data_IF_355512618520
#
_entry.id   IF_355512618520
#
_cell.length_a   1.000
_cell.length_b   1.000
_cell.length_c   1.000
_cell.angle_alpha   90.00
_cell.angle_beta   90.00
_cell.angle_gamma   90.00
#
_symmetry.space_group_name_H-M   'P 1'
#
loop_
_entity.id
_entity.type
_entity.pdbx_description
1 polymer ?
#
# COMPACT_ATOMS: atom_id res chain seq x y z
N UNK A 1 20.34 4.51 -23.16
CA UNK A 1 21.36 3.70 -22.22
C UNK A 1 20.54 4.29 -20.96
N UNK A 2 20.22 5.38 -20.74
CA UNK A 2 18.83 5.42 -19.47
C UNK A 2 18.09 4.87 -19.03
N UNK A 3 17.19 4.36 -20.01
CA UNK A 3 15.97 3.69 -19.84
C UNK A 3 16.47 1.91 -19.77
N UNK A 4 17.41 1.49 -20.18
CA UNK A 4 17.90 0.22 -19.82
C UNK A 4 18.76 0.22 -18.19
N UNK A 5 19.30 1.30 -18.14
CA UNK A 5 19.81 0.78 -16.58
C UNK A 5 18.35 1.43 -15.46
N UNK A 6 17.86 2.32 -15.78
CA UNK A 6 16.38 1.92 -14.82
C UNK A 6 15.73 0.85 -14.57
N UNK A 7 15.43 -0.05 -15.68
CA UNK A 7 14.69 -1.44 -15.87
C UNK A 7 15.81 -2.53 -15.31
N UNK A 8 17.04 -2.00 -15.40
CA UNK A 8 17.83 -3.47 -14.32
C UNK A 8 17.65 -2.74 -12.76
N UNK A 9 17.90 -1.69 -12.43
CA UNK A 9 18.08 -1.12 -11.65
C UNK A 9 16.00 -1.32 -10.63
N UNK A 10 15.12 -1.10 -11.52
CA UNK A 10 13.96 -2.13 -10.81
C UNK A 10 13.68 -3.30 -10.63
N UNK A 11 14.55 -4.24 -11.75
CA UNK A 11 14.24 -5.80 -11.48
C UNK A 11 15.36 -5.92 -10.32
N UNK A 12 16.15 -5.88 -10.19
CA UNK A 12 17.24 -5.73 -8.55
C UNK A 12 16.23 -5.54 -7.26
N UNK A 13 14.98 -4.17 -7.57
CA UNK A 13 14.41 -3.91 -6.56
C UNK A 13 13.70 -5.22 -6.37
N UNK A 14 13.27 -5.56 -7.25
CA UNK A 14 11.66 -6.19 -6.84
C UNK A 14 12.17 -7.77 -6.75
N UNK A 15 13.51 -8.19 -7.04
CA UNK A 15 13.69 -9.41 -7.06
C UNK A 15 14.16 -9.83 -5.60
N UNK A 16 14.73 -8.54 -5.10
CA UNK A 16 15.27 -8.96 -3.52
C UNK A 16 13.62 -8.80 -2.55
N UNK A 17 12.66 -8.14 -2.71
CA UNK A 17 11.02 -8.57 -2.60
C UNK A 17 10.69 -10.15 -2.52
N UNK A 18 11.14 -10.75 -3.54
CA UNK A 18 10.70 -11.92 -4.14
C UNK A 18 11.77 -12.77 -3.07
N UNK A 19 13.14 -12.62 -2.99
CA UNK A 19 13.90 -13.43 -2.22
C UNK A 19 13.38 -12.62 -0.68
N UNK A 20 13.01 -11.85 -0.42
CA UNK A 20 13.01 -11.20 1.22
C UNK A 20 11.57 -12.46 1.65
N UNK A 21 10.32 -12.39 0.57
CA UNK A 21 9.44 -13.58 0.77
C UNK A 21 9.28 -14.88 0.55
N UNK A 22 10.89 -15.31 0.06
CA UNK A 22 11.36 -16.96 -0.01
C UNK A 22 11.76 -16.97 0.95
N UNK A 23 12.77 -15.94 1.41
CA UNK A 23 13.45 -16.09 3.07
C UNK A 23 12.38 -16.52 4.15
N UNK A 24 11.14 -15.48 4.40
CA UNK A 24 9.79 -15.69 4.89
C UNK A 24 9.13 -16.89 5.11
N UNK A 25 9.23 -17.28 4.25
CA UNK A 25 8.51 -18.79 4.09
C UNK A 25 9.01 -20.05 4.60
N UNK A 26 11.00 -19.37 3.84
CA UNK A 26 11.63 -21.09 4.02
C UNK A 26 12.53 -21.47 5.49
N UNK A 27 12.43 -19.75 6.07
CA UNK A 27 13.19 -20.09 7.33
C UNK A 27 12.57 -19.72 8.27
N UNK A 28 13.41 -20.28 9.41
CA UNK A 28 13.01 -20.44 10.99
C UNK A 28 13.31 -18.96 11.35
N UNK A 29 12.71 -17.91 11.16
CA UNK A 29 12.97 -16.74 11.89
C UNK A 29 12.48 -17.07 13.42
N UNK A 30 12.73 -15.85 13.93
CA UNK A 30 12.50 -15.26 15.17
C UNK A 30 12.44 -14.17 15.61
N UNK A 31 12.56 -13.69 14.75
CA UNK A 31 12.05 -12.00 14.58
C UNK A 31 11.61 -11.69 13.49
N UNK A 32 10.83 -10.22 12.84
CA UNK A 32 10.41 -9.65 12.07
C UNK A 32 11.35 -9.47 11.39
N UNK A 33 11.16 -9.17 9.76
CA UNK A 33 12.78 -8.79 9.09
C UNK A 33 11.96 -7.24 9.28
N UNK A 34 12.98 -6.20 8.72
CA UNK A 34 12.87 -4.62 9.24
C UNK A 34 11.93 -3.96 7.69
N UNK A 35 11.00 -3.64 7.93
CA UNK A 35 9.76 -2.66 7.35
C UNK A 35 11.03 -1.99 6.49
N UNK A 36 12.14 -1.32 6.71
CA UNK A 36 12.72 -0.53 5.68
C UNK A 36 13.41 -1.28 4.62
N UNK A 37 13.06 -2.34 4.63
CA UNK A 37 13.64 -3.11 3.43
C UNK A 37 12.50 -2.84 2.12
N UNK A 38 11.44 -2.34 2.35
CA UNK A 38 10.12 -1.69 1.41
C UNK A 38 10.50 -0.01 1.21
N UNK A 39 11.29 0.53 1.25
CA UNK A 39 11.87 2.05 1.32
C UNK A 39 12.25 1.75 -0.17
N UNK A 40 12.44 1.03 -1.00
CA UNK A 40 12.86 0.79 -2.21
C UNK A 40 11.71 1.28 -3.10
N UNK A 41 10.18 0.74 -2.32
CA UNK A 41 9.32 1.59 -3.37
C UNK A 41 9.43 2.81 -3.59
N UNK A 42 9.60 3.98 -2.53
CA UNK A 42 10.10 5.11 -3.36
C UNK A 42 10.61 5.21 -4.56
N UNK A 43 11.54 4.90 -4.68
CA UNK A 43 12.05 4.84 -6.54
C UNK A 43 11.71 4.36 -7.20
N UNK A 44 10.67 3.03 -6.88
CA UNK A 44 9.80 2.38 -8.04
C UNK A 44 8.71 3.22 -8.53
N UNK A 45 8.36 4.29 -7.47
CA UNK A 45 7.18 5.38 -7.92
C UNK A 45 8.01 6.73 -8.66
N UNK A 46 8.56 6.35 -9.62
CA UNK A 46 9.89 7.98 -10.51
C UNK A 46 8.87 8.63 -11.04
N UNK A 47 7.58 8.36 -11.44
CA UNK A 47 6.46 9.71 -11.75
C UNK A 47 5.32 9.75 -10.69
N UNK A 48 4.48 10.64 -10.98
CA UNK A 48 3.20 10.62 -10.43
C UNK A 48 2.45 9.35 -10.88
N UNK A 49 2.12 9.50 -12.35
CA UNK A 49 1.53 8.40 -12.62
C UNK A 49 1.59 6.50 -12.05
N UNK A 50 2.74 6.46 -11.96
CA UNK A 50 3.11 5.38 -11.40
C UNK A 50 3.20 5.37 -10.10
N UNK A 51 2.68 6.26 -9.41
CA UNK A 51 2.27 6.12 -7.71
C UNK A 51 1.01 6.20 -7.75
N UNK A 52 0.19 6.71 -8.46
CA UNK A 52 -1.07 7.13 -8.67
C UNK A 52 -1.71 5.74 -9.01
N UNK A 53 -1.18 4.75 -9.86
CA UNK A 53 -1.72 3.46 -10.23
C UNK A 53 -1.46 2.79 -9.60
N UNK A 54 -0.73 2.32 -8.33
CA UNK A 54 0.22 1.93 -7.20
C UNK A 54 -0.96 2.29 -6.52
N UNK A 55 -1.13 3.16 -5.99
CA UNK A 55 -2.43 3.86 -5.35
C UNK A 55 -3.57 3.29 -5.81
N UNK A 56 -4.38 3.29 -6.60
CA UNK A 56 -5.62 2.75 -7.10
C UNK A 56 -5.69 1.30 -7.20
N UNK A 57 -4.46 1.10 -7.29
CA UNK A 57 -4.50 -1.34 -7.41
C UNK A 57 -4.73 -1.60 -5.58
N UNK A 58 -4.05 -0.24 -5.14
CA UNK A 58 -3.74 -0.99 -3.64
C UNK A 58 -5.48 -0.41 -2.92
N UNK A 59 -6.00 0.52 -3.28
CA UNK A 59 -7.74 1.29 -2.79
C UNK A 59 -8.25 -0.21 -3.31
N UNK A 60 -8.06 -0.76 -4.27
CA UNK A 60 -9.08 -2.10 -4.98
C UNK A 60 -8.67 -2.72 -4.43
N UNK A 61 -7.40 -3.37 -3.49
CA UNK A 61 -7.11 -4.69 -2.37
C UNK A 61 -7.92 -4.43 -1.40
N UNK A 62 -7.84 -2.74 -1.00
CA UNK A 62 -8.34 -2.84 0.47
C UNK A 62 -9.76 -2.78 0.35
N UNK A 63 -10.92 -2.43 -0.55
CA UNK A 63 -11.99 -2.47 -1.23
C UNK A 63 -12.44 -4.03 -1.21
N UNK A 64 -11.64 -5.24 -2.23
CA UNK A 64 -12.02 -6.24 -1.50
C UNK A 64 -11.23 -7.09 -0.36
N UNK A 65 -10.91 -6.45 0.74
CA UNK A 65 -10.78 -7.01 1.76
C UNK A 65 -11.62 -6.60 2.65
N UNK A 66 -12.27 -5.52 2.83
CA UNK A 66 -13.12 -4.58 3.36
C UNK A 66 -14.61 -4.92 2.95
N UNK A 67 -14.86 -6.18 1.56
CA UNK A 67 -16.24 -5.98 0.96
C UNK A 67 -15.63 -7.84 2.06
N UNK A 68 -14.80 -8.90 1.79
CA UNK A 68 -14.60 -9.93 2.08
C UNK A 68 -14.86 -10.33 3.49
N UNK A 69 -14.43 -8.89 4.45
CA UNK A 69 -14.21 -8.98 5.73
C UNK A 69 -15.82 -8.80 6.34
N UNK A 70 -15.81 -9.60 7.07
CA UNK A 70 -17.41 -9.54 8.76
C UNK A 70 -17.19 -8.02 9.05
N UNK A 71 -17.82 -7.12 9.54
CA UNK A 71 -18.18 -6.64 10.39
C UNK A 71 -17.56 -6.35 11.17
N UNK A 72 -15.92 -5.73 11.68
CA UNK A 72 -15.58 -5.36 12.90
C UNK A 72 -16.38 -5.85 14.12
N UNK A 73 -16.00 -5.91 15.40
CA UNK A 73 -16.90 -6.12 16.41
C UNK A 73 -16.94 -5.34 17.25
N UNK A 74 -16.04 -3.77 17.39
CA UNK A 74 -16.24 -2.74 17.79
C UNK A 74 -16.63 -1.46 16.84
N UNK A 75 -17.30 -2.11 15.66
CA UNK A 75 -18.00 -0.59 14.61
C UNK A 75 -19.30 -1.17 14.98
N UNK A 76 -20.44 -0.47 14.50
CA UNK A 76 -21.49 -0.86 14.06
C UNK A 76 -22.01 -0.82 12.95
N UNK A 77 -22.47 -1.83 12.36
CA UNK A 77 -23.00 -2.10 10.57
C UNK A 77 -23.07 -0.77 9.91
N UNK A 78 -23.91 0.43 10.48
CA UNK A 78 -23.59 1.78 9.61
C UNK A 78 -22.77 2.37 9.69
N UNK A 79 -21.88 2.27 10.18
CA UNK A 79 -20.37 2.74 10.54
C UNK A 79 -19.44 1.96 9.44
N UNK A 80 -19.30 0.88 9.29
CA UNK A 80 -19.08 0.04 8.55
C UNK A 80 -19.34 0.01 7.19
N UNK A 81 -20.70 0.03 6.33
CA UNK A 81 -21.36 0.22 5.50
C UNK A 81 -20.62 2.10 4.82
N UNK A 82 -20.51 2.96 5.67
CA UNK A 82 -20.04 4.32 5.25
C UNK A 82 -18.82 4.42 5.22
N UNK A 83 -18.06 3.26 5.10
CA UNK A 83 -16.18 2.89 5.08
C UNK A 83 -16.68 2.52 3.90
N UNK A 84 -17.47 1.54 3.57
CA UNK A 84 -17.34 0.83 2.10
C UNK A 84 -17.63 2.13 0.66
N UNK A 85 -18.62 2.59 1.41
CA UNK A 85 -19.04 3.92 0.50
C UNK A 85 -18.22 4.41 0.30
N UNK A 86 -17.48 5.47 1.41
CA UNK A 86 -16.22 5.81 1.05
C UNK A 86 -15.44 5.74 0.45
N UNK A 87 -14.86 3.98 0.64
CA UNK A 87 -14.02 3.21 -0.42
C UNK A 87 -14.51 3.88 -1.53
N UNK A 88 -15.44 3.37 -1.90
CA UNK A 88 -16.18 2.92 -3.03
C UNK A 88 -15.86 4.31 -3.95
N UNK A 89 -16.04 5.60 -2.98
CA UNK A 89 -16.29 6.57 -4.28
C UNK A 89 -15.28 7.08 -4.10
N UNK A 90 -14.05 6.66 -3.35
CA UNK A 90 -12.61 7.45 -3.67
C UNK A 90 -12.04 6.37 -4.78
N UNK A 91 -12.37 5.45 -5.31
CA UNK A 91 -11.54 4.19 -6.36
C UNK A 91 -12.15 5.09 -7.31
N UNK A 92 -13.63 5.25 -7.73
CA UNK A 92 -14.30 6.14 -8.39
C UNK A 92 -13.94 7.59 -9.00
N UNK A 93 -13.22 8.06 -7.99
CA UNK A 93 -12.73 9.60 -8.20
C UNK A 93 -11.52 9.55 -8.46
N UNK A 94 -10.52 8.63 -8.25
CA UNK A 94 -9.25 7.79 -8.66
C UNK A 94 -9.05 7.51 -10.25
N UNK A 95 -10.45 6.76 -10.53
CA UNK A 95 -10.36 5.90 -11.55
C UNK A 95 -10.67 7.46 -12.89
N UNK A 96 -11.24 8.08 -12.51
CA UNK A 96 -11.94 9.34 -13.39
C UNK A 96 -10.98 10.23 -13.70
N UNK A 97 -9.73 10.92 -12.16
CA UNK A 97 -8.27 11.30 -12.61
C UNK A 97 -7.61 10.91 -13.57
N UNK A 98 -7.26 9.31 -13.35
CA UNK A 98 -6.05 9.08 -14.63
C UNK A 98 -6.87 9.37 -15.51
N UNK A 99 -8.40 8.67 -15.85
CA UNK A 99 -8.61 8.99 -16.98
C UNK A 99 -8.71 10.47 -17.50
N UNK A 100 -8.83 11.35 -17.15
CA UNK A 100 -9.17 12.44 -17.39
C UNK A 100 -8.48 13.19 -15.57
N UNK A 101 -7.42 14.08 -16.21
CA UNK A 101 -6.98 14.61 -14.78
C UNK A 101 -7.21 15.58 -14.57
N UNK A 102 -8.17 16.41 -13.68
CA UNK A 102 -8.68 18.33 -13.85
C UNK A 102 -8.48 18.70 -12.27
N UNK A 103 -8.00 19.85 -12.57
CA UNK A 103 -8.34 20.62 -10.75
C UNK A 103 -9.38 20.55 -9.53
N UNK A 104 -10.83 19.81 -10.54
CA UNK A 104 -11.96 19.53 -10.19
C UNK A 104 -11.93 18.40 -9.67
N UNK A 105 -11.26 17.38 -10.59
CA UNK A 105 -11.20 15.47 -9.86
C UNK A 105 -10.24 15.87 -8.55
N UNK A 106 -9.06 16.77 -8.66
CA UNK A 106 -7.90 17.04 -7.49
C UNK A 106 -8.51 17.11 -6.31
N UNK A 107 -9.09 18.14 -6.77
CA UNK A 107 -10.31 19.04 -5.43
C UNK A 107 -11.50 17.99 -4.92
N UNK A 108 -12.07 16.85 -5.54
CA UNK A 108 -12.92 15.85 -4.91
C UNK A 108 -11.96 14.96 -4.14
N UNK A 109 -10.91 14.76 -4.95
CA UNK A 109 -9.99 14.05 -3.98
C UNK A 109 -9.54 14.19 -2.84
N UNK A 110 -9.40 15.65 -2.69
CA UNK A 110 -8.97 16.73 -0.95
C UNK A 110 -10.35 16.33 -0.49
N UNK A 111 -11.56 16.65 -0.97
CA UNK A 111 -12.84 16.63 -0.01
C UNK A 111 -12.70 15.18 0.21
N UNK A 112 -12.55 14.57 -0.48
CA UNK A 112 -12.86 12.99 0.51
C UNK A 112 -11.55 12.32 1.81
N UNK A 113 -10.37 13.55 1.13
CA UNK A 113 -9.38 13.46 2.72
C UNK A 113 -9.94 13.69 3.99
N UNK A 114 -10.93 14.97 3.63
CA UNK A 114 -11.46 15.66 4.84
C UNK A 114 -12.18 14.99 5.88
N UNK A 115 -13.30 13.82 4.84
CA UNK A 115 -13.99 13.16 5.15
C UNK A 115 -13.49 11.64 6.06
N UNK A 116 -12.48 11.32 5.22
CA UNK A 116 -11.24 10.26 6.21
C UNK A 116 -10.99 10.49 7.73
N UNK A 117 -10.51 12.22 7.63
CA UNK A 117 -9.89 13.09 8.75
C UNK A 117 -11.01 13.03 9.78
N UNK A 118 -12.55 13.25 9.44
CA UNK A 118 -13.19 13.90 10.50
C UNK A 118 -13.91 12.50 10.72
N UNK A 119 -14.25 10.85 9.67
CA UNK A 119 -14.36 9.48 10.44
C UNK A 119 -13.28 9.05 11.57
N UNK A 120 -11.89 9.05 10.77
CA UNK A 120 -10.69 8.71 11.92
C UNK A 120 -10.56 9.95 13.42
N UNK A 121 -10.87 10.81 13.72
CA UNK A 121 -11.17 11.44 14.32
C UNK A 121 -9.75 12.29 14.79
N UNK A 122 -10.16 13.54 15.84
CA UNK A 122 -9.20 14.38 16.55
C UNK A 122 -8.40 13.50 17.52
N UNK A 123 -8.53 12.35 18.29
CA UNK A 123 -7.58 11.81 19.39
C UNK A 123 -6.18 11.96 19.20
N UNK A 124 -5.55 13.16 19.35
CA UNK A 124 -4.18 13.45 19.59
C UNK A 124 -3.74 12.64 20.93
N UNK A 125 -2.84 12.14 21.11
CA UNK A 125 -2.29 11.66 22.45
C UNK A 125 -1.00 12.50 22.49
N UNK A 126 -0.30 13.25 23.53
CA UNK A 126 0.83 13.16 23.23
C UNK A 126 1.38 12.27 24.47
N UNK A 127 2.77 11.66 24.13
CA UNK A 127 3.47 10.96 24.34
C UNK A 127 4.53 11.81 24.82
N UNK A 128 5.68 10.94 25.63
CA UNK A 128 6.96 12.30 25.51
C UNK A 128 7.76 13.13 25.24
N UNK A 129 7.58 12.34 23.84
CA UNK A 129 8.71 12.15 22.55
C UNK A 129 7.91 12.89 21.34
N UNK A 130 6.49 13.00 20.97
CA UNK A 130 5.89 13.25 20.19
C UNK A 130 4.39 13.53 20.93
N UNK A 131 3.45 14.28 19.93
CA UNK A 131 2.03 13.76 19.43
C UNK A 131 1.77 12.64 18.92
N UNK A 132 0.72 11.95 18.98
CA UNK A 132 0.33 10.39 18.18
C UNK A 132 -0.77 10.94 17.61
N UNK A 133 -1.51 10.93 16.59
CA UNK A 133 -2.76 10.47 16.21
C UNK A 133 -3.18 8.99 16.65
N UNK A 134 -4.13 8.63 17.21
CA UNK A 134 -4.50 7.70 17.34
C UNK A 134 -5.73 7.20 15.93
N UNK A 135 -5.30 5.83 14.96
CA UNK A 135 -6.11 5.53 14.16
C UNK A 135 -7.11 4.91 14.42
N UNK A 136 -8.01 5.33 13.89
CA UNK A 136 -9.55 4.60 13.97
C UNK A 136 -10.02 3.11 13.40
N UNK A 137 -9.17 3.17 12.21
CA UNK A 137 -9.24 2.57 11.17
C UNK A 137 -8.17 2.41 9.90
N UNK A 138 -7.66 1.03 10.16
CA UNK A 138 -6.61 0.90 8.93
C UNK A 138 -6.69 0.92 7.54
N UNK A 139 -8.03 0.58 7.06
CA UNK A 139 -8.64 0.80 5.67
C UNK A 139 -9.05 2.21 5.59
N UNK A 140 -9.40 3.23 6.16
CA UNK A 140 -9.29 4.83 5.64
C UNK A 140 -7.69 5.11 5.79
N UNK A 141 -6.79 4.81 6.73
CA UNK A 141 -5.71 4.93 7.11
C UNK A 141 -4.89 4.32 5.36
N UNK A 142 -5.07 3.45 4.91
CA UNK A 142 -4.37 3.08 3.39
C UNK A 142 -5.25 3.74 3.07
N UNK A 143 -6.23 4.08 2.39
CA UNK A 143 -7.44 4.84 1.71
C UNK A 143 -6.72 6.56 1.77
N UNK A 144 -6.60 6.88 2.99
CA UNK A 144 -5.51 8.34 3.08
C UNK A 144 -4.56 8.46 2.58
N UNK A 145 -3.40 7.22 2.54
CA UNK A 145 -2.22 7.13 1.81
C UNK A 145 -2.03 7.09 0.30
N UNK A 146 -3.66 6.54 0.02
CA UNK A 146 -3.63 6.01 -1.72
C UNK A 146 -4.20 7.83 -1.91
N UNK A 147 -4.95 8.32 -1.83
CA UNK A 147 -5.84 9.33 -2.34
C UNK A 147 -4.23 10.58 -2.04
N UNK A 148 -3.61 10.43 -0.94
CA UNK A 148 -1.80 11.40 -1.30
C UNK A 148 -1.29 11.48 -2.24
N UNK A 149 -1.27 10.23 -2.74
CA UNK A 149 -0.64 9.97 -3.98
C UNK A 149 -0.82 10.90 -4.96
N UNK A 150 -2.09 10.66 -5.14
CA UNK A 150 -3.31 12.06 -6.54
C UNK A 150 -2.57 13.44 -6.05
N UNK A 151 -3.41 13.87 -4.44
CA UNK A 151 -3.07 15.30 -4.28
C UNK A 151 -1.55 15.93 -3.96
N UNK A 152 -0.88 15.09 -3.11
CA UNK A 152 0.54 15.85 -2.96
C UNK A 152 1.82 15.83 -3.48
N UNK A 153 2.89 16.57 -3.75
CA UNK A 153 4.00 16.92 -4.50
C UNK A 153 4.30 15.49 -3.82
N UNK A 154 4.97 14.71 -2.45
CA UNK A 154 5.78 14.35 -2.09
C UNK A 154 4.83 12.67 -2.59
N UNK A 155 4.32 12.21 -3.59
CA UNK A 155 3.76 11.16 -4.03
C UNK A 155 4.27 9.79 -3.53
N UNK A 156 5.66 9.48 -3.73
CA UNK A 156 6.29 8.40 -3.86
C UNK A 156 6.77 8.25 -1.69
N UNK A 157 6.57 9.21 -1.22
CA UNK A 157 6.14 9.21 0.35
C UNK A 157 5.06 8.25 0.99
N UNK A 158 4.20 8.84 0.31
CA UNK A 158 2.89 8.41 0.52
C UNK A 158 2.35 7.05 -0.07
N UNK A 159 3.11 6.92 -1.24
CA UNK A 159 2.63 5.35 -1.74
C UNK A 159 3.78 4.36 -0.87
N UNK A 160 4.92 4.56 -0.52
CA UNK A 160 5.70 4.01 0.57
C UNK A 160 5.10 3.81 1.64
N UNK A 161 4.28 4.78 2.40
CA UNK A 161 3.56 4.59 3.66
C UNK A 161 2.15 3.69 3.31
N UNK A 162 1.71 3.77 1.91
CA UNK A 162 0.64 2.72 1.97
C UNK A 162 0.91 1.45 1.65
N UNK A 163 2.04 1.03 1.42
CA UNK A 163 2.49 -0.22 0.96
C UNK A 163 3.04 -1.11 2.49
N UNK A 164 3.35 -0.28 3.23
CA UNK A 164 3.67 -0.32 4.03
C UNK A 164 2.77 -0.57 5.19
N UNK A 165 1.54 0.23 5.43
CA UNK A 165 0.68 -0.18 6.29
C UNK A 165 -0.61 -1.44 5.54
N UNK A 166 -0.20 -1.95 4.26
CA UNK A 166 -0.05 -3.04 3.36
C UNK A 166 0.09 -4.15 3.99
N UNK A 167 1.65 -3.93 4.13
CA UNK A 167 2.37 -5.39 4.11
C UNK A 167 2.84 -5.26 5.87
N UNK A 168 2.91 -4.45 6.63
CA UNK A 168 3.69 -4.16 7.78
C UNK A 168 2.90 -5.28 8.55
N UNK A 169 3.51 -6.42 9.44
CA UNK A 169 2.31 -7.61 10.10
C UNK A 169 2.98 -7.11 11.60
N UNK A 170 2.22 -7.65 12.27
CA UNK A 170 2.49 -8.03 14.10
C UNK A 170 1.92 -9.28 14.42
N UNK A 171 2.96 -9.91 15.16
CA UNK A 171 2.72 -11.12 15.86
C UNK A 171 3.57 -11.19 16.73
N UNK A 172 2.92 -11.50 17.90
CA UNK A 172 4.01 -11.89 19.27
C UNK A 172 5.11 -12.64 19.35
N UNK A 173 5.23 -13.48 18.46
CA UNK A 173 6.16 -14.34 18.23
C UNK A 173 7.47 -13.55 17.48
N UNK A 174 7.38 -12.79 16.39
CA UNK A 174 8.28 -12.03 16.04
C UNK A 174 8.22 -10.71 15.94
N UNK A 175 7.36 -10.18 16.99
CA UNK A 175 7.47 -8.77 16.57
C UNK A 175 6.79 -7.95 15.77
N UNK A 176 7.04 -6.91 14.94
CA UNK A 176 6.51 -5.89 14.25
C UNK A 176 7.29 -5.42 12.90
N UNK A 177 6.89 -5.86 12.17
CA UNK A 177 7.65 -5.95 10.44
C UNK A 177 7.37 -6.73 9.35
N UNK A 178 8.14 -7.36 8.91
CA UNK A 178 8.28 -8.32 7.78
C UNK A 178 7.85 -9.98 8.54
N UNK A 179 6.62 -10.16 8.26
CA UNK A 179 7.20 -11.35 9.12
C UNK A 179 6.08 -12.71 7.80
N UNK A 180 6.00 -14.05 8.21
CA UNK A 180 5.65 -15.00 7.29
C UNK A 180 4.28 -14.38 6.69
N UNK A 181 3.35 -13.63 7.51
CA UNK A 181 1.72 -13.71 6.75
C UNK A 181 1.74 -12.12 6.17
N UNK A 182 2.80 -11.43 6.05
CA UNK A 182 3.32 -10.47 5.24
C UNK A 182 3.58 -10.80 3.74
N UNK A 183 3.68 -12.02 3.58
CA UNK A 183 4.54 -12.58 2.15
C UNK A 183 3.61 -12.36 1.10
N UNK A 184 1.87 -13.03 0.98
CA UNK A 184 1.07 -13.30 -0.05
C UNK A 184 0.93 -11.34 -0.33
N UNK A 185 0.91 -10.55 0.57
CA UNK A 185 0.88 -9.07 0.26
C UNK A 185 1.80 -8.47 -0.51
N UNK A 186 3.50 -8.80 0.17
CA UNK A 186 4.26 -8.62 -0.58
C UNK A 186 4.88 -8.97 -1.77
N UNK A 187 4.61 -10.33 -2.35
CA UNK A 187 4.30 -10.44 -3.97
C UNK A 187 3.36 -9.87 -4.58
N UNK A 188 2.29 -9.48 -3.74
CA UNK A 188 1.32 -8.70 -4.51
C UNK A 188 1.69 -7.65 -4.91
N UNK A 189 2.58 -6.89 -4.43
CA UNK A 189 3.05 -5.63 -4.56
C UNK A 189 4.62 -5.86 -5.09
N UNK A 190 5.40 -6.77 -5.49
CA UNK A 190 6.16 -6.96 -6.21
C UNK A 190 5.64 -7.39 -7.72
N UNK A 191 4.65 -8.00 -7.54
CA UNK A 191 3.35 -8.64 -8.60
C UNK A 191 3.24 -7.16 -10.06
N UNK A 192 2.09 -6.02 -9.03
CA UNK A 192 2.08 -5.23 -9.56
C UNK A 192 3.25 -4.43 -10.08
N UNK A 193 4.51 -3.85 -9.77
CA UNK A 193 5.61 -3.49 -10.27
C UNK A 193 6.63 -4.16 -11.39
N UNK A 194 5.99 -5.64 -11.01
CA UNK A 194 6.65 -6.44 -12.63
C UNK A 194 5.85 -6.24 -13.61
N UNK A 195 4.82 -6.26 -13.50
CA UNK A 195 3.98 -6.13 -14.63
C UNK A 195 3.83 -4.73 -14.97
N UNK A 196 4.20 -3.80 -14.49
CA UNK A 196 4.02 -2.12 -14.57
C UNK A 196 5.20 -1.78 -15.25
N UNK A 197 6.35 -2.12 -14.70
CA UNK A 197 7.65 -2.32 -15.54
C UNK A 197 7.96 -3.18 -16.58
N UNK A 198 7.66 -4.20 -16.36
CA UNK A 198 8.56 -4.72 -17.65
C UNK A 198 6.76 -5.89 -18.13
N UNK A 199 5.70 -5.73 -17.90
CA UNK A 199 4.81 -5.96 -18.92
C UNK A 199 4.87 -8.07 -18.71
N UNK A 200 5.33 -8.45 -17.89
CA UNK A 200 5.78 -9.54 -16.92
C UNK A 200 4.94 -9.89 -15.67
N UNK A 201 4.15 -10.98 -15.44
CA UNK A 201 4.76 -11.76 -14.10
C UNK A 201 5.66 -12.11 -13.36
N UNK A 202 5.79 -12.17 -12.03
CA UNK A 202 6.69 -12.46 -11.17
C UNK A 202 7.26 -14.07 -11.77
N UNK A 203 6.65 -14.79 -12.32
CA UNK A 203 6.81 -16.59 -12.70
C UNK A 203 7.27 -16.18 -13.85
N UNK A 204 7.43 -15.14 -15.12
CA UNK A 204 7.71 -14.62 -16.32
C UNK A 204 9.27 -13.99 -15.60
N UNK A 205 9.19 -13.01 -15.06
CA UNK A 205 10.26 -12.63 -14.74
C UNK A 205 11.59 -13.04 -13.87
N UNK A 206 11.13 -14.04 -12.88
CA UNK A 206 11.62 -14.19 -12.10
C UNK A 206 11.85 -15.82 -11.68
N UNK A 207 11.59 -16.72 -13.11
CA UNK A 207 11.14 -17.86 -12.35
C UNK A 207 12.27 -18.49 -11.57
N UNK A 208 13.35 -19.03 -11.78
CA UNK A 208 14.23 -19.86 -10.58
C UNK A 208 13.87 -19.00 -8.85
N UNK A 209 12.80 -18.41 -8.84
CA UNK A 209 12.19 -17.58 -7.52
C UNK A 209 11.04 -18.51 -7.09
N UNK A 210 10.39 -19.18 -7.87
CA UNK A 210 9.00 -18.99 -8.07
C UNK A 210 8.63 -20.44 -8.13
N UNK A 211 9.57 -21.10 -8.59
CA UNK A 211 9.93 -22.91 -8.68
C UNK A 211 9.94 -23.44 -7.33
N UNK A 212 10.60 -22.92 -6.04
CA UNK A 212 10.75 -23.21 -4.74
C UNK A 212 9.14 -22.75 -3.60
N UNK A 213 8.00 -22.76 -4.16
CA UNK A 213 6.73 -22.55 -3.78
C UNK A 213 6.59 -24.26 -3.07
#
# INVERSE_FOLDING_TARGET
MKQKSYQAAYATKIKKWVETAKELRTENFRLALPITRLTSIKSLCHDEIAAEQFALYLSKRVQQQINDADCPSHKSPEEWETYKNLITDAIAQMELYLETPTLEGKQSLRQLLRQIDELQGDDYRHVPWATVRFVKSGELLKLDYAIRCFVEQDFSYYAYKLAREFIEGYKPEYGTGLIPDSVPMLLEVAEFWCQYYFRQNLTQKFPKLMIST
#
